data_IF_797970990196
#
_entry.id   IF_797970990196
#
_cell.length_a   1.000
_cell.length_b   1.000
_cell.length_c   1.000
_cell.angle_alpha   90.00
_cell.angle_beta   90.00
_cell.angle_gamma   90.00
#
_symmetry.space_group_name_H-M   'P 1'
#
loop_
_entity.id
_entity.type
_entity.pdbx_description
1 polymer ?
#
# COMPACT_ATOMS: atom_id res chain seq x y z
N UNK A 1 -29.40 5.93 -6.59
CA UNK A 1 -28.37 5.23 -6.43
C UNK A 1 -28.32 4.61 -8.26
N UNK A 2 -26.87 3.96 -8.33
CA UNK A 2 -26.43 3.52 -9.31
C UNK A 2 -27.94 2.43 -10.44
N UNK A 3 -27.94 2.67 -11.45
CA UNK A 3 -28.53 2.27 -12.33
C UNK A 3 -28.20 1.14 -12.70
N UNK A 4 -28.58 -0.12 -12.86
CA UNK A 4 -28.09 -1.59 -13.64
C UNK A 4 -27.80 -1.07 -14.81
N UNK A 5 -28.00 -0.08 -15.71
CA UNK A 5 -27.62 0.22 -17.12
C UNK A 5 -26.01 1.13 -17.23
N UNK A 6 -26.44 1.87 -16.10
CA UNK A 6 -24.72 2.68 -16.40
C UNK A 6 -23.69 1.25 -15.97
N UNK A 7 -23.95 0.42 -14.68
CA UNK A 7 -23.47 -0.36 -14.33
C UNK A 7 -22.31 -1.77 -15.63
N UNK A 8 -23.70 -1.68 -16.49
CA UNK A 8 -23.29 -2.01 -17.82
C UNK A 8 -22.36 -1.76 -18.82
N UNK A 9 -22.52 -0.26 -18.60
CA UNK A 9 -22.12 0.66 -19.67
C UNK A 9 -20.67 0.74 -19.35
N UNK A 10 -20.37 0.91 -17.80
CA UNK A 10 -18.78 0.82 -17.30
C UNK A 10 -17.98 -0.18 -17.37
N UNK A 11 -18.92 -1.63 -17.23
CA UNK A 11 -18.27 -3.11 -17.55
C UNK A 11 -17.61 -2.77 -19.21
N UNK A 12 -18.51 -2.40 -19.95
CA UNK A 12 -18.10 -2.64 -21.51
C UNK A 12 -16.89 -1.58 -22.02
N UNK A 13 -16.58 -0.43 -20.75
CA UNK A 13 -15.18 0.48 -20.73
C UNK A 13 -14.32 -0.28 -19.95
N UNK A 14 -14.34 -1.31 -19.18
CA UNK A 14 -13.13 -1.54 -18.23
C UNK A 14 -12.84 -2.35 -19.04
N UNK A 15 -11.53 -2.91 -18.38
CA UNK A 15 -10.03 -3.79 -18.89
C UNK A 15 -10.71 -4.86 -17.57
N UNK A 16 -10.49 -4.29 -16.40
CA UNK A 16 -11.13 -5.44 -15.35
C UNK A 16 -12.64 -5.49 -15.55
N UNK A 17 -12.74 -5.49 -14.45
CA UNK A 17 -14.29 -6.08 -14.00
C UNK A 17 -15.17 -5.44 -12.63
N UNK A 18 -16.51 -5.70 -12.74
CA UNK A 18 -16.85 -5.59 -11.06
C UNK A 18 -17.58 -6.69 -10.68
N UNK A 19 -17.70 -6.66 -9.35
CA UNK A 19 -18.14 -8.10 -8.33
C UNK A 19 -19.08 -7.53 -7.65
N UNK A 20 -20.72 -8.00 -8.09
CA UNK A 20 -21.74 -7.54 -7.00
C UNK A 20 -22.49 -8.50 -6.10
N UNK A 21 -23.02 -7.69 -5.48
CA UNK A 21 -23.62 -8.56 -4.12
C UNK A 21 -24.66 -9.75 -5.06
N UNK A 22 -24.23 -11.31 -4.71
CA UNK A 22 -24.74 -12.07 -5.57
C UNK A 22 -23.96 -12.86 -6.60
N UNK A 23 -22.85 -12.17 -6.46
CA UNK A 23 -21.72 -13.06 -7.56
C UNK A 23 -20.81 -13.84 -6.65
N UNK A 24 -20.66 -15.42 -7.15
CA UNK A 24 -20.17 -16.24 -6.39
C UNK A 24 -18.54 -15.82 -5.39
N UNK A 25 -18.14 -14.52 -5.91
CA UNK A 25 -16.63 -14.13 -5.53
C UNK A 25 -16.87 -13.17 -4.64
N UNK A 26 -18.02 -12.63 -4.66
CA UNK A 26 -18.20 -10.88 -3.75
C UNK A 26 -18.00 -11.55 -2.11
N UNK A 27 -18.44 -13.02 -1.22
CA UNK A 27 -18.18 -12.75 -0.24
C UNK A 27 -16.53 -13.07 0.12
N UNK A 28 -16.14 -13.75 -0.44
CA UNK A 28 -14.11 -13.30 -0.24
C UNK A 28 -13.62 -11.72 -0.70
N UNK A 29 -14.19 -11.69 -1.85
CA UNK A 29 -13.76 -10.49 -2.60
C UNK A 29 -13.77 -8.93 -1.29
N UNK A 30 -14.72 -8.93 -1.21
CA UNK A 30 -14.92 -7.56 -0.12
C UNK A 30 -14.32 -7.86 1.27
N UNK A 31 -13.90 -8.98 1.59
CA UNK A 31 -12.80 -9.30 3.01
C UNK A 31 -11.26 -8.00 2.79
N UNK A 32 -11.45 -8.22 3.95
CA UNK A 32 -9.76 -7.50 4.37
C UNK A 32 -8.80 -8.03 5.16
N UNK A 33 -7.88 -8.01 5.35
CA UNK A 33 -6.41 -8.40 6.29
C UNK A 33 -7.14 -8.93 7.80
N UNK A 34 -7.91 -7.37 8.42
CA UNK A 34 -8.63 -7.43 9.22
C UNK A 34 -9.37 -7.85 9.55
N UNK A 35 -10.18 -9.32 9.80
CA UNK A 35 -11.44 -9.63 9.77
C UNK A 35 -12.56 -8.40 11.12
N UNK A 36 -12.36 -7.90 11.70
CA UNK A 36 -12.95 -6.93 12.60
C UNK A 36 -13.93 -6.46 11.95
N UNK A 37 -13.16 -5.80 10.60
CA UNK A 37 -14.04 -5.31 9.63
C UNK A 37 -14.76 -6.12 8.56
N UNK A 38 -16.11 -6.18 8.41
CA UNK A 38 -16.78 -6.56 7.46
C UNK A 38 -17.93 -5.89 7.04
N UNK A 39 -17.27 -4.92 6.12
CA UNK A 39 -18.71 -4.16 5.19
C UNK A 39 -18.87 -5.04 3.85
N UNK A 40 -20.11 -4.19 3.70
CA UNK A 40 -20.99 -4.62 2.39
C UNK A 40 -20.87 -3.84 1.22
N UNK A 41 -19.83 -3.48 0.41
CA UNK A 41 -19.86 -3.01 -0.82
C UNK A 41 -20.97 -3.25 -1.64
N UNK A 42 -21.55 -1.88 -2.13
CA UNK A 42 -22.54 -1.98 -3.09
C UNK A 42 -21.71 -3.04 -4.56
N UNK A 43 -20.26 -2.38 -4.63
CA UNK A 43 -19.70 -3.29 -6.03
C UNK A 43 -18.37 -2.99 -5.44
N UNK A 44 -17.68 -4.02 -5.98
CA UNK A 44 -15.87 -4.22 -6.03
C UNK A 44 -16.10 -3.85 -7.79
N UNK A 45 -14.89 -2.78 -7.72
CA UNK A 45 -14.59 -2.59 -9.42
C UNK A 45 -13.18 -2.85 -9.32
N UNK A 46 -12.58 -3.99 -10.25
CA UNK A 46 -11.22 -4.62 -10.40
C UNK A 46 -10.78 -3.68 -11.41
N UNK A 47 -9.69 -2.73 -11.05
CA UNK A 47 -8.84 -1.86 -12.09
C UNK A 47 -7.51 -2.71 -12.70
N UNK A 48 -7.56 -2.83 -13.57
CA UNK A 48 -6.25 -3.04 -14.51
C UNK A 48 -5.60 -2.39 -15.02
N UNK A 49 -6.25 -1.04 -15.34
CA UNK A 49 -5.17 -0.26 -15.74
C UNK A 49 -5.67 1.17 -15.58
N UNK A 50 -4.82 2.33 -15.34
CA UNK A 50 -5.60 3.73 -15.09
C UNK A 50 -6.79 4.59 -15.86
N UNK A 51 -7.18 3.72 -16.74
CA UNK A 51 -8.54 4.19 -17.26
C UNK A 51 -9.47 3.59 -16.87
N UNK A 52 -9.31 2.46 -16.08
CA UNK A 52 -10.42 1.67 -15.09
C UNK A 52 -10.62 2.74 -14.08
N UNK A 53 -9.58 3.28 -13.17
CA UNK A 53 -9.63 3.76 -12.31
C UNK A 53 -10.65 5.39 -12.63
N UNK A 54 -10.43 6.24 -13.72
CA UNK A 54 -11.15 7.11 -14.20
C UNK A 54 -12.79 6.41 -13.90
N UNK A 55 -13.14 5.19 -14.69
CA UNK A 55 -14.40 4.68 -15.23
C UNK A 55 -14.93 4.33 -13.42
N UNK A 56 -14.14 4.12 -12.76
CA UNK A 56 -14.68 3.57 -11.21
C UNK A 56 -15.07 4.83 -10.31
N UNK A 57 -14.09 5.69 -10.40
CA UNK A 57 -14.29 7.30 -10.37
C UNK A 57 -15.89 8.04 -10.67
N UNK A 58 -15.59 7.54 -11.71
CA UNK A 58 -17.18 8.53 -12.58
C UNK A 58 -18.07 7.48 -12.14
N UNK A 59 -18.22 6.61 -11.72
CA UNK A 59 -19.31 5.68 -11.77
C UNK A 59 -19.82 6.02 -9.99
N UNK A 60 -18.71 5.98 -8.98
CA UNK A 60 -19.06 6.19 -7.71
C UNK A 60 -19.95 7.81 -7.57
N UNK A 61 -19.05 8.99 -8.63
CA UNK A 61 -19.99 9.92 -8.41
C UNK A 61 -20.92 10.02 -8.90
N UNK A 62 -20.70 9.48 -10.11
CA UNK A 62 -23.03 9.35 -10.43
C UNK A 62 -24.05 9.11 -9.80
N UNK A 63 -23.66 7.89 -8.92
CA UNK A 63 -24.03 7.24 -8.38
C UNK A 63 -24.55 7.94 -6.77
N UNK A 64 -23.85 9.41 -6.80
CA UNK A 64 -23.47 9.94 -4.97
C UNK A 64 -23.28 8.93 -4.37
N UNK A 65 -22.62 7.99 -4.47
CA UNK A 65 -22.22 6.99 -3.77
C UNK A 65 -20.34 7.04 -3.06
N UNK A 66 -20.56 7.06 -1.17
CA UNK A 66 -19.02 6.72 -1.14
C UNK A 66 -18.15 5.43 -1.77
N UNK A 67 -17.05 6.03 -2.23
CA UNK A 67 -16.33 5.22 -2.33
C UNK A 67 -15.07 4.92 -0.98
N UNK A 68 -14.17 3.63 -1.73
CA UNK A 68 -12.95 3.59 -0.87
C UNK A 68 -12.16 2.33 -1.57
N UNK A 69 -10.91 3.59 -1.73
CA UNK A 69 -9.80 2.64 -2.50
C UNK A 69 -8.95 1.50 -1.85
N UNK A 70 -9.30 0.08 -2.27
CA UNK A 70 -7.94 -0.63 -2.06
C UNK A 70 -7.13 -1.29 -2.83
N UNK A 71 -5.91 -1.10 -2.60
CA UNK A 71 -4.58 -2.32 -2.97
C UNK A 71 -4.60 -3.46 -2.42
N UNK A 72 -3.69 -3.48 -1.50
CA UNK A 72 -3.44 -4.99 -0.77
C UNK A 72 -4.64 -5.04 0.11
N UNK A 73 -5.00 -4.50 0.87
CA UNK A 73 -6.38 -4.51 1.58
C UNK A 73 -5.53 -4.99 3.15
N UNK A 74 -4.54 -4.40 3.84
CA UNK A 74 -3.57 -4.99 4.82
C UNK A 74 -4.22 -3.81 6.08
N UNK A 75 -5.21 -2.64 5.72
CA UNK A 75 -5.59 -1.67 6.16
C UNK A 75 -5.68 -2.14 7.86
N UNK A 76 -4.91 -1.97 8.69
CA UNK A 76 -5.79 -2.30 10.34
C UNK A 76 -6.70 -1.88 11.21
N UNK A 77 -6.86 -0.62 10.59
CA UNK A 77 -7.88 0.55 11.18
C UNK A 77 -9.17 0.37 9.72
N UNK A 78 -9.65 -0.42 8.76
CA UNK A 78 -10.18 -0.90 8.37
C UNK A 78 -10.74 0.32 7.05
N UNK A 79 -9.65 1.12 6.52
CA UNK A 79 -10.07 2.31 5.73
C UNK A 79 -10.29 2.33 4.51
N UNK A 80 -9.26 0.72 3.85
CA UNK A 80 -9.48 0.05 2.95
C UNK A 80 -10.57 -0.55 2.26
N UNK A 81 -11.55 -0.31 3.45
CA UNK A 81 -13.24 -1.10 3.36
C UNK A 81 -14.27 -0.41 3.58
N UNK A 82 -15.57 0.08 2.77
CA UNK A 82 -16.85 0.67 2.70
C UNK A 82 -17.75 -0.38 1.90
N UNK A 83 -18.92 0.14 2.69
CA UNK A 83 -20.07 -0.13 2.30
C UNK A 83 -20.63 0.24 0.44
N UNK A 84 -20.05 1.73 0.12
CA UNK A 84 -20.03 1.85 -1.35
C UNK A 84 -19.75 1.87 -2.43
N UNK A 85 -18.63 1.91 -3.30
CA UNK A 85 -17.84 1.71 -4.24
C UNK A 85 -17.04 1.35 -3.53
N UNK A 86 -16.44 0.32 -3.79
CA UNK A 86 -14.89 -0.41 -3.72
C UNK A 86 -14.07 -0.13 -4.88
N UNK A 87 -12.98 0.14 -5.17
CA UNK A 87 -12.06 0.70 -5.95
C UNK A 87 -11.03 0.08 -5.74
N UNK A 88 -10.98 -1.48 -6.13
CA UNK A 88 -9.70 -2.12 -6.02
C UNK A 88 -8.87 -1.98 -6.91
N UNK A 89 -7.66 -1.27 -6.57
CA UNK A 89 -6.35 -1.14 -7.64
C UNK A 89 -5.01 -2.06 -7.35
N UNK A 90 -5.42 -3.24 -6.91
CA UNK A 90 -4.42 -4.17 -6.75
C UNK A 90 -3.49 -4.96 -8.03
N UNK A 91 -4.55 -4.66 -9.03
CA UNK A 91 -3.87 -4.91 -10.11
C UNK A 91 -3.17 -3.69 -11.03
N UNK A 92 -3.17 -3.13 -10.53
CA UNK A 92 -2.17 -1.69 -11.04
C UNK A 92 -0.86 -2.46 -10.95
N UNK A 93 0.08 -3.41 -11.38
CA UNK A 93 1.23 -3.81 -11.31
C UNK A 93 1.69 -3.81 -12.36
N UNK A 94 2.89 -3.54 -12.04
CA UNK A 94 4.61 -3.37 -13.15
C UNK A 94 5.75 -2.82 -12.24
N UNK A 95 6.64 -3.34 -12.70
CA UNK A 95 8.28 -3.22 -11.81
C UNK A 95 8.97 -2.56 -12.52
N UNK A 96 9.14 -1.44 -13.23
CA UNK A 96 10.47 -0.51 -14.04
C UNK A 96 12.20 -0.54 -13.16
N UNK A 97 13.00 -1.46 -12.79
CA UNK A 97 14.20 -1.36 -12.46
C UNK A 97 15.17 -0.07 -13.60
N UNK A 98 15.61 0.73 -13.16
CA UNK A 98 16.54 1.64 -13.32
C UNK A 98 17.95 1.90 -12.96
N UNK A 99 18.68 0.91 -13.57
CA UNK A 99 20.30 1.28 -12.95
C UNK A 99 21.45 1.91 -14.13
N UNK A 100 21.08 2.40 -14.85
CA UNK A 100 21.65 3.12 -15.92
C UNK A 100 22.43 4.14 -15.40
N UNK A 101 22.12 4.84 -14.11
CA UNK A 101 23.53 5.32 -13.17
C UNK A 101 23.16 4.83 -11.78
N UNK A 102 24.57 3.94 -11.36
CA UNK A 102 24.56 3.21 -10.58
C UNK A 102 24.53 3.98 -9.08
N UNK A 103 25.04 5.28 -9.28
CA UNK A 103 25.13 5.97 -8.21
C UNK A 103 23.61 6.59 -7.48
N UNK A 104 22.78 6.19 -8.48
CA UNK A 104 21.16 6.45 -7.89
C UNK A 104 20.20 5.77 -8.70
N UNK A 105 20.42 4.30 -7.97
CA UNK A 105 19.68 3.79 -9.37
C UNK A 105 17.92 3.82 -8.65
N UNK A 106 16.66 3.23 -9.04
CA UNK A 106 15.56 4.17 -9.30
C UNK A 106 15.00 2.56 -9.61
N UNK A 107 13.69 2.49 -8.87
CA UNK A 107 12.57 1.91 -9.46
C UNK A 107 11.40 2.61 -9.63
N UNK A 108 10.04 2.66 -10.80
CA UNK A 108 8.67 2.63 -10.71
C UNK A 108 8.26 1.44 -10.60
N UNK A 109 7.24 1.51 -9.72
CA UNK A 109 6.26 0.42 -9.31
C UNK A 109 4.77 0.78 -9.38
N UNK A 110 3.83 0.13 -9.96
CA UNK A 110 2.54 0.03 -9.21
C UNK A 110 1.95 0.10 -8.07
N UNK A 111 1.21 0.97 -7.45
CA UNK A 111 0.49 0.83 -6.67
C UNK A 111 0.24 -0.83 -5.67
N UNK A 112 -0.26 -1.53 -6.97
CA UNK A 112 -0.73 -2.61 -6.62
C UNK A 112 0.37 -4.04 -6.40
N UNK A 113 1.50 -3.71 -6.78
CA UNK A 113 2.85 -4.39 -6.71
C UNK A 113 2.86 -4.95 -4.77
N UNK A 114 2.87 -6.32 -4.81
CA UNK A 114 3.10 -7.01 -2.97
C UNK A 114 4.72 -6.42 -3.30
N UNK A 115 5.59 -6.29 -1.64
CA UNK A 115 6.57 -6.33 -1.05
C UNK A 115 7.11 -7.89 -1.38
N UNK A 116 6.79 -8.76 -1.79
CA UNK A 116 7.50 -10.29 -1.94
C UNK A 116 8.00 -9.93 -3.29
N UNK A 117 7.03 -9.31 -4.49
CA UNK A 117 7.27 -9.17 -5.49
C UNK A 117 8.46 -8.40 -5.99
N UNK A 118 7.86 -7.27 -5.13
CA UNK A 118 9.33 -5.80 -4.85
C UNK A 118 10.74 -6.70 -4.55
N UNK A 119 10.90 -7.16 -3.63
CA UNK A 119 12.02 -7.33 -2.77
C UNK A 119 12.32 -8.99 -4.09
N UNK A 120 11.86 -9.82 -4.20
CA UNK A 120 12.32 -10.96 -5.58
C UNK A 120 12.94 -9.95 -6.45
N UNK A 121 12.36 -8.63 -7.39
CA UNK A 121 12.49 -8.00 -8.30
C UNK A 121 14.11 -7.62 -7.94
N UNK A 122 13.92 -6.92 -6.48
CA UNK A 122 15.37 -5.70 -6.75
C UNK A 122 16.78 -7.07 -5.80
N UNK A 123 16.31 -8.34 -5.75
CA UNK A 123 17.35 -9.43 -5.37
C UNK A 123 18.73 -9.17 -6.36
N UNK A 124 18.46 -9.52 -7.56
CA UNK A 124 19.41 -9.45 -8.50
C UNK A 124 20.30 -8.79 -8.66
N UNK A 125 19.82 -7.11 -8.09
CA UNK A 125 20.81 -6.13 -7.84
C UNK A 125 20.99 -5.92 -6.83
N UNK A 126 21.23 -6.18 -5.66
CA UNK A 126 21.41 -6.25 -4.58
C UNK A 126 20.87 -5.15 -4.03
N UNK A 127 20.00 -4.41 -4.18
CA UNK A 127 18.86 -3.00 -4.11
C UNK A 127 18.17 -3.48 -2.94
N UNK A 128 17.44 -2.54 -2.38
CA UNK A 128 16.92 -2.60 -1.52
C UNK A 128 16.09 -1.26 -1.49
N UNK A 129 14.58 -1.47 -0.69
CA UNK A 129 14.04 0.02 -0.04
C UNK A 129 13.06 -0.76 0.88
N UNK A 130 13.10 0.15 1.95
CA UNK A 130 12.43 -0.06 3.44
C UNK A 130 10.88 -0.61 3.11
N UNK A 131 10.70 -1.39 3.48
CA UNK A 131 9.34 -2.51 3.53
C UNK A 131 8.79 -2.95 4.75
N UNK A 132 7.40 -3.50 4.65
CA UNK A 132 7.04 -4.18 5.77
C UNK A 132 7.35 -5.54 6.09
N UNK A 133 6.93 -6.36 6.87
CA UNK A 133 7.03 -7.90 6.97
C UNK A 133 6.36 -8.70 6.07
N UNK A 134 5.32 -8.35 5.75
CA UNK A 134 4.20 -9.64 5.11
C UNK A 134 4.68 -9.12 3.60
N UNK A 135 4.76 -10.42 2.97
CA UNK A 135 4.83 -10.38 1.51
C UNK A 135 3.58 -10.02 0.67
N UNK A 136 2.47 -9.86 0.86
CA UNK A 136 1.19 -9.82 0.22
C UNK A 136 0.56 -8.53 0.36
N UNK A 137 1.36 -7.78 1.74
CA UNK A 137 1.11 -6.07 1.67
C UNK A 137 1.95 -5.29 0.37
N UNK A 138 0.59 -4.38 -0.44
CA UNK A 138 0.99 -4.23 -1.36
C UNK A 138 1.73 -2.33 -1.21
N UNK A 139 2.47 -1.81 -2.22
CA UNK A 139 2.76 -0.78 -1.98
C UNK A 139 2.47 0.48 -1.54
N UNK A 140 1.40 0.30 -2.30
CA UNK A 140 0.21 1.58 -2.57
C UNK A 140 -0.42 2.14 -1.21
N UNK A 141 -0.91 1.36 -0.30
CA UNK A 141 -1.70 1.65 0.89
C UNK A 141 -0.36 1.62 1.86
N UNK A 142 1.28 0.69 1.64
CA UNK A 142 1.91 1.43 2.52
C UNK A 142 2.66 2.09 2.37
N UNK A 143 3.01 3.35 1.55
CA UNK A 143 3.71 3.96 1.46
C UNK A 143 3.19 5.33 1.79
N UNK A 144 1.87 5.27 1.92
CA UNK A 144 0.65 6.99 2.44
C UNK A 144 0.31 6.54 3.47
N UNK A 145 0.70 5.22 4.37
CA UNK A 145 0.78 5.36 5.62
C UNK A 145 2.40 5.64 6.31
N UNK A 146 3.01 6.24 5.05
CA UNK A 146 4.48 6.32 6.01
C UNK A 146 5.43 5.33 5.79
N UNK A 147 5.18 3.96 6.20
CA UNK A 147 5.41 2.76 5.66
C UNK A 147 6.95 2.47 6.62
N UNK A 148 6.91 1.72 7.66
CA UNK A 148 8.23 1.57 8.84
C UNK A 148 8.30 -0.41 8.22
N UNK A 149 10.05 -0.38 8.51
CA UNK A 149 10.46 -1.86 8.31
C UNK A 149 11.66 -1.95 9.24
N UNK A 150 12.41 -3.27 9.42
CA UNK A 150 13.54 -3.46 10.06
C UNK A 150 14.77 -2.63 9.62
N UNK A 151 15.35 -1.90 8.19
CA UNK A 151 15.81 -1.44 7.90
C UNK A 151 15.56 0.20 8.03
N UNK A 152 14.69 0.20 8.17
CA UNK A 152 14.10 1.95 8.50
C UNK A 152 14.98 2.79 9.18
N UNK A 153 16.12 2.44 10.27
CA UNK A 153 16.95 3.07 10.93
C UNK A 153 17.90 3.21 10.17
N UNK A 154 18.30 2.24 9.15
CA UNK A 154 19.47 2.83 8.49
C UNK A 154 19.01 3.69 7.21
N UNK A 155 17.54 3.11 6.28
CA UNK A 155 17.40 4.24 4.98
C UNK A 155 16.15 5.04 5.03
N UNK A 156 15.22 5.20 6.80
CA UNK A 156 14.86 6.00 6.64
C UNK A 156 12.77 4.82 6.43
N UNK A 157 12.31 6.05 6.60
CA UNK A 157 10.65 5.10 6.23
C UNK A 157 10.66 4.74 4.96
N UNK A 158 9.81 4.46 4.19
CA UNK A 158 9.16 3.67 3.12
C UNK A 158 9.15 4.87 1.91
N UNK A 159 7.84 6.37 2.62
CA UNK A 159 7.99 7.23 2.06
C UNK A 159 8.73 8.06 1.86
N UNK A 160 10.09 7.93 2.78
CA UNK A 160 11.78 8.79 2.77
C UNK A 160 12.49 8.73 1.53
N UNK A 161 11.77 7.67 1.06
CA UNK A 161 12.33 7.28 -0.25
C UNK A 161 11.76 7.15 -1.78
N UNK A 162 10.71 7.95 -1.57
CA UNK A 162 9.57 8.18 -2.67
C UNK A 162 10.51 9.27 -3.55
N UNK A 163 10.84 9.73 -4.65
CA UNK A 163 11.30 10.61 -5.51
C UNK A 163 10.05 11.34 -6.21
N UNK A 164 9.07 10.33 -6.90
CA UNK A 164 7.88 10.99 -7.04
C UNK A 164 6.66 9.74 -7.24
N UNK A 165 5.41 10.37 -7.53
CA UNK A 165 4.20 9.62 -7.77
C UNK A 165 3.52 9.69 -8.82
N UNK A 166 2.79 8.96 -9.44
CA UNK A 166 1.51 9.38 -10.34
C UNK A 166 0.46 9.11 -9.46
N UNK A 167 -0.97 9.99 -9.53
CA UNK A 167 -1.69 10.16 -8.86
C UNK A 167 -3.27 10.02 -9.43
N UNK A 168 -4.23 9.62 -9.56
CA UNK A 168 -5.29 9.92 -10.00
C UNK A 168 -6.54 10.69 -8.82
N UNK A 169 -6.72 12.26 -9.86
CA UNK A 169 -7.48 12.99 -8.56
C UNK A 169 -8.98 12.72 -9.04
N UNK A 170 -9.84 13.18 -8.17
CA UNK A 170 -11.04 13.12 -8.36
C UNK A 170 -12.48 13.80 -9.41
N UNK A 171 -11.63 14.22 -10.51
CA UNK A 171 -11.94 14.78 -11.38
C UNK A 171 -11.36 13.69 -12.42
N UNK A 172 -10.47 13.01 -12.67
CA UNK A 172 -10.63 11.70 -13.32
C UNK A 172 -8.62 12.34 -14.17
N UNK A 173 -7.95 13.88 -13.61
CA UNK A 173 -7.24 14.15 -14.22
C UNK A 173 -5.73 13.32 -13.13
N UNK A 174 -4.80 13.04 -14.12
CA UNK A 174 -3.50 11.95 -13.90
C UNK A 174 -2.47 13.02 -13.42
N UNK A 175 -2.13 12.87 -12.60
CA UNK A 175 -0.53 14.16 -11.97
C UNK A 175 0.41 13.31 -11.77
N UNK A 176 1.09 14.01 -12.18
CA UNK A 176 2.60 13.48 -10.82
C UNK A 176 2.74 14.64 -9.94
N UNK A 177 3.27 13.67 -8.96
CA UNK A 177 3.64 14.76 -7.85
C UNK A 177 5.18 14.59 -7.41
N UNK A 178 6.25 15.65 -6.84
CA UNK A 178 7.47 15.33 -6.51
C UNK A 178 7.68 16.57 -5.74
N UNK A 179 8.72 16.39 -5.19
CA UNK A 179 9.46 17.93 -4.33
C UNK A 179 9.42 19.05 -5.40
N UNK A 180 9.27 19.03 -6.87
CA UNK A 180 9.52 20.37 -7.20
C UNK A 180 7.91 20.48 -8.77
N UNK A 181 7.22 19.45 -8.41
CA UNK A 181 6.00 19.70 -9.08
C UNK A 181 5.08 19.27 -8.20
N UNK A 182 3.50 19.90 -8.06
CA UNK A 182 2.71 19.31 -6.97
C UNK A 182 3.14 18.68 -5.65
N UNK A 183 4.11 19.94 -4.92
CA UNK A 183 5.14 19.26 -3.88
C UNK A 183 4.20 19.31 -2.91
N UNK A 184 2.95 19.58 -2.47
CA UNK A 184 1.78 19.68 -1.45
C UNK A 184 1.56 18.27 -1.71
N UNK A 185 0.45 17.87 -3.00
CA UNK A 185 0.03 16.18 -2.99
C UNK A 185 0.97 15.04 -2.66
N UNK A 186 2.68 15.79 -3.08
CA UNK A 186 3.98 14.89 -2.88
C UNK A 186 3.94 14.29 -1.46
N UNK A 187 3.98 15.82 -0.74
CA UNK A 187 4.16 15.56 0.92
C UNK A 187 2.78 15.01 1.49
N UNK A 188 1.98 15.19 0.82
CA UNK A 188 0.49 14.73 1.45
C UNK A 188 0.05 13.26 1.48
N UNK A 189 0.46 12.73 0.12
CA UNK A 189 1.18 11.41 0.27
C UNK A 189 1.89 10.49 0.29
N UNK A 190 2.39 11.71 0.81
CA UNK A 190 4.11 10.31 1.50
C UNK A 190 3.85 10.76 3.17
N UNK A 191 2.69 9.45 3.75
CA UNK A 191 2.19 9.50 5.33
C UNK A 191 0.44 10.17 5.59
N UNK A 192 0.00 10.78 4.94
CA UNK A 192 -1.59 11.74 5.11
C UNK A 192 -2.32 10.52 5.10
N UNK A 193 -2.30 9.20 4.89
CA UNK A 193 -3.08 8.11 4.64
C UNK A 193 -3.65 8.06 3.12
N UNK A 194 -3.98 6.94 3.20
CA UNK A 194 -4.69 6.60 1.62
C UNK A 194 -5.70 7.10 1.12
N UNK A 195 -6.12 7.22 -0.08
CA UNK A 195 -7.56 7.47 -0.39
C UNK A 195 -8.20 8.75 0.00
N UNK A 196 -7.15 9.95 0.78
CA UNK A 196 -7.70 11.04 1.27
C UNK A 196 -7.03 12.09 -0.19
N UNK A 197 -6.14 12.01 -0.76
CA UNK A 197 -5.62 13.00 -1.57
C UNK A 197 -5.84 12.40 -3.05
N UNK A 198 -6.05 11.59 -3.55
CA UNK A 198 -6.18 11.00 -4.84
C UNK A 198 -5.93 9.31 -4.86
N UNK A 199 -6.11 8.55 -5.91
CA UNK A 199 -5.93 7.23 -6.24
C UNK A 199 -4.04 6.94 -6.44
N UNK A 200 -3.49 6.62 -6.09
CA UNK A 200 -1.99 6.54 -6.48
C UNK A 200 -2.04 5.18 -7.24
N UNK A 201 -1.59 5.69 -8.51
CA UNK A 201 -1.31 4.78 -9.40
C UNK A 201 0.17 3.89 -9.75
N UNK A 202 1.48 5.06 -9.30
CA UNK A 202 2.68 4.44 -9.08
C UNK A 202 2.99 5.37 -8.68
N UNK A 203 4.35 4.99 -8.16
CA UNK A 203 5.27 5.20 -7.27
C UNK A 203 6.93 5.03 -7.92
N UNK A 204 7.81 5.93 -7.78
CA UNK A 204 9.40 5.91 -8.16
C UNK A 204 10.20 5.87 -6.48
N UNK A 205 10.93 5.04 -6.63
CA UNK A 205 11.80 4.90 -5.37
C UNK A 205 13.39 5.30 -5.67
N UNK A 206 13.82 5.99 -4.82
CA UNK A 206 15.48 6.06 -4.63
C UNK A 206 15.51 4.36 -3.99
N UNK A 207 16.46 3.70 -5.06
CA UNK A 207 17.09 2.72 -4.69
C UNK A 207 18.26 2.39 -3.51
N UNK A 208 18.70 1.71 -2.39
CA UNK A 208 19.70 1.50 -1.77
C UNK A 208 20.82 0.03 -1.75
N UNK A 209 21.55 0.26 -1.62
CA UNK A 209 22.26 -1.19 -1.74
C UNK A 209 21.82 -1.85 -0.28
N UNK A 210 21.68 -2.92 -0.33
CA UNK A 210 21.27 -3.59 0.63
C UNK A 210 22.48 -3.84 1.70
N UNK A 211 23.48 -4.70 1.43
CA UNK A 211 24.44 -4.85 2.09
C UNK A 211 24.43 -6.76 2.79
N UNK A 212 25.17 -6.64 4.09
CA UNK A 212 24.89 -8.01 4.66
C UNK A 212 23.62 -7.69 5.46
N UNK A 213 22.57 -8.52 5.80
CA UNK A 213 21.75 -8.31 7.08
C UNK A 213 21.99 -9.44 8.03
N UNK A 214 21.87 -8.83 9.39
CA UNK A 214 22.01 -9.92 10.30
C UNK A 214 20.48 -9.74 11.33
N UNK A 215 19.71 -10.65 11.00
CA UNK A 215 19.10 -10.61 11.93
C UNK A 215 18.12 -11.58 13.38
N UNK A 216 18.15 -11.67 14.16
CA UNK A 216 18.34 -12.13 15.53
C UNK A 216 17.08 -11.42 16.16
N UNK A 217 16.53 -12.94 17.09
CA UNK A 217 15.46 -13.02 18.22
C UNK A 217 15.79 -13.34 19.33
N UNK A 218 15.55 -12.98 20.47
CA UNK A 218 15.83 -14.00 21.87
C UNK A 218 14.16 -13.70 22.49
N UNK A 219 13.57 -14.88 22.65
CA UNK A 219 12.66 -15.48 22.90
C UNK A 219 12.67 -15.72 24.79
N UNK A 220 11.28 -14.98 25.68
CA UNK A 220 11.64 -15.61 27.16
C UNK A 220 10.33 -16.31 27.36
N UNK A 221 10.90 -17.75 27.51
CA UNK A 221 9.50 -17.91 28.23
C UNK A 221 8.32 -17.31 29.28
N UNK A 222 7.00 -16.98 29.35
CA UNK A 222 6.16 -16.49 30.55
C UNK A 222 5.44 -17.57 31.10
N UNK A 223 6.14 -18.96 31.36
CA UNK A 223 5.46 -19.56 31.90
C UNK A 223 5.42 -19.86 33.27
N UNK A 224 6.13 -19.09 34.34
CA UNK A 224 6.65 -19.65 35.16
C UNK A 224 6.72 -17.90 35.99
N UNK A 225 6.81 -17.62 37.17
CA UNK A 225 7.33 -16.60 38.01
C UNK A 225 8.41 -16.04 37.38
N UNK A 226 9.49 -17.39 37.51
CA UNK A 226 10.68 -16.64 37.60
C UNK A 226 10.97 -16.50 36.09
N UNK A 227 10.47 -17.43 35.36
CA UNK A 227 10.24 -16.62 33.42
C UNK A 227 10.12 -15.30 33.48
N UNK A 228 8.78 -14.80 34.06
CA UNK A 228 8.54 -13.30 34.11
C UNK A 228 9.50 -12.53 34.68
N UNK A 229 10.16 -12.78 35.82
CA UNK A 229 11.01 -11.58 36.56
C UNK A 229 12.18 -11.73 35.39
N UNK A 230 12.56 -13.13 34.71
CA UNK A 230 13.90 -12.98 33.80
C UNK A 230 13.15 -12.22 32.80
N UNK A 231 12.37 -11.97 32.24
CA UNK A 231 11.81 -11.31 31.37
C UNK A 231 11.45 -10.03 31.60
N UNK A 232 11.43 -9.89 32.81
CA UNK A 232 11.21 -8.19 33.13
C UNK A 232 12.54 -7.10 33.16
N UNK A 233 13.43 -8.43 33.78
CA UNK A 233 15.07 -8.04 33.70
C UNK A 233 15.52 -7.66 32.76
N UNK A 234 15.09 -8.69 31.44
CA UNK A 234 15.53 -8.17 29.88
C UNK A 234 15.16 -6.92 29.53
N UNK A 235 13.79 -6.23 29.81
CA UNK A 235 13.29 -5.02 29.28
C UNK A 235 13.48 -4.17 30.27
N UNK A 236 13.83 -4.28 31.17
CA UNK A 236 14.25 -2.76 32.09
C UNK A 236 16.15 -2.66 31.65
N UNK A 237 16.50 -3.77 31.40
CA UNK A 237 17.75 -3.58 30.83
C UNK A 237 17.87 -3.02 29.40
N UNK A 238 16.86 -3.36 28.78
CA UNK A 238 16.86 -3.07 27.27
C UNK A 238 16.49 -1.33 27.31
N UNK A 239 15.63 -0.94 28.36
CA UNK A 239 15.34 0.23 28.47
C UNK A 239 16.06 1.48 28.65
N UNK A 240 16.87 1.25 29.82
CA UNK A 240 17.72 1.85 30.39
C UNK A 240 19.33 1.94 30.16
N UNK A 241 19.62 1.03 28.75
CA UNK A 241 21.24 1.05 29.16
C UNK A 241 21.07 0.91 27.11
N UNK A 242 19.79 0.43 26.25
CA UNK A 242 19.91 0.95 24.73
C UNK A 242 18.94 1.39 24.32
N UNK A 243 17.45 1.91 25.02
CA UNK A 243 16.84 3.11 24.68
C UNK A 243 16.97 4.01 25.07
N UNK A 244 17.70 4.54 26.27
CA UNK A 244 18.29 5.50 26.65
C UNK A 244 19.06 6.78 25.68
N UNK A 245 20.37 5.75 24.63
CA UNK A 245 21.54 6.02 24.40
C UNK A 245 21.10 5.97 22.15
N UNK A 246 19.79 5.60 22.27
CA UNK A 246 19.94 5.64 20.53
C UNK A 246 19.57 6.65 20.12
#
# INVERSE_FOLDING_TARGET
GLSRDKVKVAQQGLQGYIVMPGDPQYNTDRMIFNPVFNPFPSMIIYCMVDSDVAIALTLAKEGTAPFTVRSGGHCTAGFSAGAGVLIDVSNLYGIYIDTSDPSSPTATVGCGVKFGQFRAALAPYGLHVPGGECDDVCIGGYLQGGGYGFTSVTFGMNCDNVLSLTAMLADGTIVTASPNENADLWWAMRGGTGGNFGVLLTVTYQLRPLGDVFGWAIIWPLSTAQDIDNATGALMLLQEQYMRTA
#
